data_IF_676877471791
#
_entry.id   IF_676877471791
#
_cell.length_a   1.000
_cell.length_b   1.000
_cell.length_c   1.000
_cell.angle_alpha   90.00
_cell.angle_beta   90.00
_cell.angle_gamma   90.00
#
_symmetry.space_group_name_H-M   'P 1'
#
loop_
_entity.id
_entity.type
_entity.pdbx_description
1 polymer ?
#
# COMPACT_ATOMS: atom_id res chain seq x y z
N UNK A 1 7.02 14.19 24.33
CA UNK A 1 7.20 13.08 24.05
C UNK A 1 8.22 12.32 23.32
N UNK A 2 8.72 11.11 24.09
CA UNK A 2 9.87 9.85 23.73
C UNK A 2 9.46 8.96 22.95
N UNK A 3 9.62 9.02 21.42
CA UNK A 3 9.20 7.77 20.61
C UNK A 3 10.26 6.55 20.77
N UNK A 4 9.86 5.32 20.57
CA UNK A 4 10.59 4.49 19.81
C UNK A 4 10.03 3.91 17.91
N UNK A 5 10.40 3.99 17.28
CA UNK A 5 9.77 3.53 16.09
C UNK A 5 11.15 2.42 15.80
N UNK A 6 10.70 1.65 14.26
CA UNK A 6 11.48 0.85 13.65
C UNK A 6 11.22 1.53 12.17
N UNK A 7 12.35 1.90 11.69
CA UNK A 7 12.35 1.87 10.06
C UNK A 7 12.12 0.12 9.53
N UNK A 8 11.06 0.16 8.39
CA UNK A 8 10.85 -1.13 7.88
C UNK A 8 10.65 -0.81 6.32
N UNK A 9 11.75 -1.74 5.71
CA UNK A 9 11.43 -1.74 4.14
C UNK A 9 10.61 -2.59 3.46
N UNK A 10 9.21 -2.43 3.17
CA UNK A 10 8.66 -3.46 2.60
C UNK A 10 8.19 -3.07 0.79
N UNK A 11 9.34 -3.20 0.62
CA UNK A 11 9.50 -3.58 -0.98
C UNK A 11 9.82 -1.74 -1.36
N UNK A 12 10.73 -1.00 -0.69
CA UNK A 12 10.70 0.33 -0.68
C UNK A 12 9.88 1.17 -0.24
N UNK A 13 8.68 1.08 0.16
CA UNK A 13 7.50 1.75 0.48
C UNK A 13 8.01 1.78 2.03
N UNK A 14 9.09 2.66 2.77
CA UNK A 14 9.50 2.69 3.90
C UNK A 14 8.62 3.53 4.98
N UNK A 15 8.23 2.26 5.82
CA UNK A 15 7.53 2.22 6.75
C UNK A 15 7.93 2.60 8.24
N UNK A 16 7.73 3.95 8.93
CA UNK A 16 7.75 4.01 10.08
C UNK A 16 6.95 3.32 11.62
N UNK A 17 6.76 2.31 11.99
CA UNK A 17 6.30 1.51 12.77
C UNK A 17 6.75 1.86 14.08
N UNK A 18 5.58 3.41 14.63
CA UNK A 18 5.66 3.53 16.06
C UNK A 18 5.17 2.74 17.31
N UNK A 19 6.42 2.36 18.12
CA UNK A 19 6.02 1.33 18.82
C UNK A 19 5.45 1.84 20.41
N UNK A 20 5.93 3.07 20.85
CA UNK A 20 5.09 3.72 21.62
C UNK A 20 4.25 4.29 21.29
N UNK A 21 3.48 4.13 22.99
CA UNK A 21 1.45 4.61 23.05
C UNK A 21 1.49 5.94 22.34
N UNK A 22 0.98 6.08 21.99
CA UNK A 22 0.73 7.96 21.42
C UNK A 22 -0.42 7.85 21.02
N UNK A 23 -1.17 8.60 21.91
CA UNK A 23 -2.78 9.30 21.86
C UNK A 23 -3.14 9.22 20.11
N UNK A 24 -4.29 8.87 19.62
CA UNK A 24 -4.88 8.73 18.41
C UNK A 24 -5.02 10.34 18.12
N UNK A 25 -5.41 11.13 18.89
CA UNK A 25 -5.59 13.22 18.53
C UNK A 25 -4.19 13.58 18.01
N UNK A 26 -3.04 12.72 18.44
CA UNK A 26 -2.05 13.68 18.60
C UNK A 26 -1.16 12.86 17.04
N UNK A 27 -1.20 11.31 16.67
CA UNK A 27 -0.80 11.01 15.60
C UNK A 27 -0.12 11.50 14.53
N UNK A 28 -1.28 12.12 14.07
CA UNK A 28 -0.82 12.79 12.56
C UNK A 28 0.46 14.07 12.51
N UNK A 29 0.37 14.96 14.31
CA UNK A 29 1.83 15.56 14.20
C UNK A 29 2.77 14.42 14.67
N UNK A 30 2.75 13.71 15.30
CA UNK A 30 3.90 12.98 15.34
C UNK A 30 4.36 12.40 14.24
N UNK A 31 3.56 11.71 12.91
CA UNK A 31 3.44 11.23 12.11
C UNK A 31 4.18 12.24 10.90
N UNK A 32 4.06 13.46 10.66
CA UNK A 32 4.42 14.93 10.17
C UNK A 32 5.75 15.01 10.08
N UNK A 33 6.05 14.99 11.53
CA UNK A 33 7.11 15.44 12.48
C UNK A 33 8.55 14.15 11.86
N UNK A 34 7.97 12.67 12.30
CA UNK A 34 9.08 11.63 11.64
C UNK A 34 9.17 11.62 10.28
N UNK A 35 8.12 11.67 9.55
CA UNK A 35 8.52 12.20 7.59
C UNK A 35 9.60 13.19 7.65
N UNK A 36 9.19 14.40 8.19
CA UNK A 36 10.26 15.15 8.17
C UNK A 36 11.62 15.27 8.35
N UNK A 37 12.05 14.26 9.33
CA UNK A 37 13.23 13.61 9.66
C UNK A 37 13.45 12.60 8.83
N UNK A 38 13.07 11.58 8.31
CA UNK A 38 13.25 10.51 7.57
C UNK A 38 12.92 10.37 6.17
N UNK A 39 13.57 11.19 5.50
CA UNK A 39 13.21 11.74 4.31
C UNK A 39 12.46 10.49 3.43
N UNK A 40 13.39 9.13 3.42
CA UNK A 40 12.66 8.03 2.49
C UNK A 40 11.54 7.44 3.14
N UNK A 41 10.82 7.67 4.41
CA UNK A 41 9.92 7.18 4.59
C UNK A 41 8.19 7.84 3.75
N UNK A 42 7.81 7.08 3.68
CA UNK A 42 6.56 7.34 3.13
C UNK A 42 5.51 7.21 3.80
N UNK A 43 5.25 6.60 4.69
CA UNK A 43 3.77 6.57 5.98
C UNK A 43 4.73 6.42 7.30
N UNK A 44 3.50 6.51 8.24
CA UNK A 44 4.14 6.21 9.75
C UNK A 44 2.70 5.22 9.85
N UNK A 45 2.71 3.69 10.58
CA UNK A 45 1.88 3.20 11.35
C UNK A 45 2.50 3.17 12.75
N UNK A 46 1.31 3.10 13.60
CA UNK A 46 1.46 2.73 14.92
C UNK A 46 1.00 1.22 15.39
N UNK A 47 1.72 1.09 16.32
CA UNK A 47 1.31 -0.52 16.94
C UNK A 47 0.91 -0.25 18.28
N UNK A 48 -0.99 -0.39 18.36
CA UNK A 48 -1.12 0.14 19.25
C UNK A 48 -1.91 -1.31 20.30
N UNK A 49 -1.88 -1.55 21.61
CA UNK A 49 -2.28 -2.51 22.35
C UNK A 49 -0.97 -3.39 22.53
N UNK A 50 0.20 -3.59 22.07
CA UNK A 50 1.12 -3.99 22.25
C UNK A 50 1.42 -4.53 23.91
N UNK A 51 1.58 -3.63 24.90
CA UNK A 51 1.57 -3.89 26.23
C UNK A 51 0.54 -5.03 26.49
N UNK A 52 -0.95 -4.68 26.10
CA UNK A 52 -1.83 -6.38 26.75
C UNK A 52 -1.76 -7.12 26.07
N UNK A 53 -1.40 -7.06 24.74
CA UNK A 53 -1.07 -8.94 23.65
C UNK A 53 -2.16 -8.92 22.85
N UNK A 54 -2.96 -7.49 22.81
CA UNK A 54 -3.76 -7.06 21.35
C UNK A 54 -3.13 -6.11 20.28
N UNK A 55 -2.29 -6.73 19.51
CA UNK A 55 -2.03 -5.30 18.76
C UNK A 55 -2.81 -5.55 17.59
N UNK A 56 -2.64 -4.13 17.19
CA UNK A 56 -3.39 -3.25 16.23
C UNK A 56 -2.45 -2.16 15.40
N UNK A 57 -2.78 -2.09 14.22
CA UNK A 57 -1.90 -1.54 13.59
C UNK A 57 -3.02 -0.06 13.04
N UNK A 58 -2.65 1.18 13.76
CA UNK A 58 -3.17 2.48 13.34
C UNK A 58 -2.31 2.70 12.33
N UNK A 59 -2.71 3.78 10.95
CA UNK A 59 -2.35 4.23 10.14
C UNK A 59 -2.59 5.66 10.42
N UNK A 60 -1.74 6.72 9.89
CA UNK A 60 -1.58 8.28 10.77
C UNK A 60 -2.73 8.85 10.12
N UNK A 61 -3.41 8.10 8.90
CA UNK A 61 -4.38 9.17 8.08
C UNK A 61 -5.28 8.13 8.63
N UNK A 62 -5.44 6.94 9.03
CA UNK A 62 -6.69 5.95 9.70
C UNK A 62 -7.25 4.86 8.23
N UNK A 63 -6.22 4.85 7.44
CA UNK A 63 -6.56 4.16 6.08
C UNK A 63 -5.66 2.96 6.28
N UNK A 64 -6.82 1.72 5.35
CA UNK A 64 -5.62 0.70 5.10
C UNK A 64 -4.74 1.04 4.46
N UNK A 65 -3.17 0.48 4.80
CA UNK A 65 -2.51 -0.04 3.72
C UNK A 65 -1.48 -1.46 4.34
N UNK A 66 -1.53 -2.18 2.82
CA UNK A 66 -1.08 -3.60 3.05
C UNK A 66 0.62 -3.41 3.29
N UNK A 67 1.22 -2.59 2.91
CA UNK A 67 2.68 -2.52 3.09
C UNK A 67 2.93 -2.41 4.42
N UNK A 68 2.07 -1.68 5.20
CA UNK A 68 2.31 -1.51 6.52
C UNK A 68 1.96 -2.74 7.33
N UNK A 69 1.20 -3.19 6.45
CA UNK A 69 0.35 -4.60 7.92
C UNK A 69 1.09 -5.82 7.57
N UNK A 70 1.74 -5.55 6.39
CA UNK A 70 3.10 -6.76 6.43
C UNK A 70 4.20 -6.18 6.98
N UNK A 71 4.85 -5.03 7.02
CA UNK A 71 5.51 -4.84 8.61
C UNK A 71 5.36 -4.89 9.63
N UNK A 72 4.40 -4.60 10.02
CA UNK A 72 3.88 -4.75 11.54
C UNK A 72 3.88 -6.40 11.84
N UNK A 73 3.55 -7.14 10.80
CA UNK A 73 3.12 -8.87 10.91
C UNK A 73 4.83 -9.34 10.66
N UNK A 74 5.19 -8.63 10.13
CA UNK A 74 7.11 -9.18 10.10
C UNK A 74 7.88 -8.55 11.52
N UNK A 75 7.27 -7.30 12.35
CA UNK A 75 7.83 -7.22 13.33
C UNK A 75 7.51 -7.56 14.66
N UNK A 76 5.86 -8.13 14.48
CA UNK A 76 6.03 -8.91 15.99
C UNK A 76 6.39 -10.23 15.89
N UNK A 77 6.69 -10.64 14.60
CA UNK A 77 7.27 -11.83 14.29
C UNK A 77 8.92 -11.86 14.01
N UNK A 78 9.73 -10.82 14.68
CA UNK A 78 11.25 -10.55 14.02
C UNK A 78 12.32 -12.16 14.89
N UNK A 79 11.58 -12.19 15.68
CA UNK A 79 12.38 -13.60 16.61
C UNK A 79 11.64 -15.02 15.97
N UNK A 80 11.41 -15.22 14.67
CA UNK A 80 11.05 -16.28 14.22
C UNK A 80 12.24 -17.14 13.34
N UNK A 81 12.63 -18.09 13.91
CA UNK A 81 13.59 -18.38 13.06
C UNK A 81 13.51 -18.51 11.45
N UNK A 82 14.87 -18.54 10.53
CA UNK A 82 15.24 -18.72 9.40
C UNK A 82 14.35 -19.87 9.13
N UNK A 83 13.63 -19.84 7.88
CA UNK A 83 12.41 -20.94 7.11
C UNK A 83 11.71 -21.22 7.54
N UNK A 84 10.83 -20.67 9.57
CA UNK A 84 9.99 -20.52 9.88
C UNK A 84 8.97 -19.83 9.23
N UNK A 85 7.32 -19.66 9.28
CA UNK A 85 6.37 -19.31 8.89
C UNK A 85 5.43 -19.08 9.87
N UNK A 86 4.33 -18.15 9.71
CA UNK A 86 3.39 -17.24 10.80
C UNK A 86 2.51 -17.18 10.24
N UNK A 87 1.14 -17.75 10.11
CA UNK A 87 0.08 -17.10 10.01
C UNK A 87 -0.72 -15.90 11.42
N UNK A 88 -1.34 -15.21 11.08
CA UNK A 88 -1.86 -14.51 12.55
C UNK A 88 -3.08 -13.37 11.37
N UNK A 89 -4.16 -12.96 12.42
CA UNK A 89 -4.99 -11.90 11.84
C UNK A 89 -4.56 -11.00 12.71
N UNK A 90 -5.04 -9.79 12.12
CA UNK A 90 -4.10 -8.35 12.31
C UNK A 90 -5.09 -7.02 12.40
N UNK A 91 -5.89 -6.61 13.19
CA UNK A 91 -6.73 -5.42 12.98
C UNK A 91 -5.96 -4.36 12.67
N UNK A 92 -6.40 -3.85 11.57
CA UNK A 92 -6.03 -2.58 10.86
C UNK A 92 -6.65 -1.99 10.80
N UNK A 93 -6.48 -0.32 10.34
CA UNK A 93 -6.98 0.98 10.27
C UNK A 93 -7.47 0.78 9.15
N UNK A 94 -8.93 1.18 8.85
CA UNK A 94 -9.46 1.18 7.21
C UNK A 94 -9.79 0.31 6.78
N UNK A 95 -9.60 -1.11 7.69
CA UNK A 95 -10.34 -2.53 7.58
C UNK A 95 -11.35 -3.08 8.60
N UNK A 96 -12.55 -3.17 7.89
CA UNK A 96 -13.58 -3.39 8.92
C UNK A 96 -13.52 -4.57 9.11
N UNK A 97 -12.40 -5.75 9.09
CA UNK A 97 -12.25 -6.88 9.84
C UNK A 97 -11.04 -7.15 9.90
N UNK A 98 -10.59 -7.84 11.15
CA UNK A 98 -8.63 -8.11 10.73
C UNK A 98 -8.34 -8.71 10.10
N UNK A 99 -7.27 -8.09 9.85
CA UNK A 99 -6.78 -8.70 8.01
C UNK A 99 -6.04 -10.11 8.15
N UNK A 100 -6.30 -11.08 7.26
CA UNK A 100 -5.31 -12.58 7.34
C UNK A 100 -3.50 -11.56 7.14
N UNK A 101 -2.91 -12.26 7.52
CA UNK A 101 -1.26 -11.62 7.25
C UNK A 101 -0.68 -13.04 7.25
N UNK A 102 0.31 -13.36 6.94
CA UNK A 102 1.44 -14.37 6.75
C UNK A 102 3.04 -13.80 6.55
N UNK A 103 3.42 -14.34 7.16
CA UNK A 103 4.94 -14.06 7.57
C UNK A 103 6.03 -15.54 7.45
N UNK A 104 6.58 -15.08 6.28
CA UNK A 104 7.79 -16.04 6.31
C UNK A 104 9.36 -15.52 6.53
N UNK A 105 10.05 -16.07 7.26
CA UNK A 105 11.29 -15.40 7.66
C UNK A 105 12.49 -16.37 6.94
N UNK A 106 13.05 -15.71 6.19
CA UNK A 106 14.19 -15.99 5.17
C UNK A 106 15.24 -15.49 5.59
N UNK A 107 16.42 -15.59 4.96
CA UNK A 107 17.84 -15.06 5.41
C UNK A 107 17.89 -13.42 5.63
N UNK A 108 17.94 -12.59 6.29
CA UNK A 108 18.20 -11.29 6.29
C UNK A 108 16.49 -10.43 6.37
N UNK A 109 15.65 -10.96 5.68
CA UNK A 109 14.56 -10.66 5.68
C UNK A 109 13.28 -11.38 5.68
N UNK A 110 12.19 -10.75 5.34
CA UNK A 110 10.34 -11.50 5.53
C UNK A 110 10.04 -11.60 4.51
N UNK A 111 9.27 -12.49 3.85
CA UNK A 111 8.55 -12.34 3.01
C UNK A 111 6.94 -12.52 3.52
N UNK A 112 6.40 -11.61 3.63
CA UNK A 112 4.91 -10.77 3.87
C UNK A 112 3.54 -11.23 2.84
N UNK A 113 2.62 -11.93 3.32
CA UNK A 113 1.82 -11.99 2.61
C UNK A 113 0.51 -11.22 3.29
N UNK A 114 -0.55 -10.47 2.40
CA UNK A 114 -1.29 -9.66 3.12
C UNK A 114 -3.12 -9.79 2.22
N UNK A 115 -4.00 -9.93 2.72
CA UNK A 115 -5.11 -10.02 2.23
C UNK A 115 -5.35 -8.69 2.11
N UNK A 116 -5.99 -8.40 0.93
CA UNK A 116 -6.31 -6.98 0.40
C UNK A 116 -8.00 -6.92 0.56
N UNK A 117 -8.37 -5.45 0.49
CA UNK A 117 -9.69 -5.21 0.71
C UNK A 117 -9.81 -5.38 -0.64
N UNK A 118 -10.74 -6.16 -1.33
CA UNK A 118 -11.98 -6.49 -2.91
C UNK A 118 -12.16 -4.99 -3.29
N UNK A 119 -12.09 -5.06 -4.56
CA UNK A 119 -12.71 -3.59 -4.97
C UNK A 119 -14.18 -3.78 -5.05
N UNK A 120 -14.48 -2.30 -4.98
CA UNK A 120 -16.11 -1.83 -4.88
C UNK A 120 -16.59 -1.78 -6.02
N UNK A 121 -16.06 -1.82 -7.34
CA UNK A 121 -16.11 -1.51 -8.63
C UNK A 121 -14.94 -1.77 -9.42
N UNK A 122 -14.93 -2.11 -10.45
CA UNK A 122 -13.91 -1.81 -11.76
C UNK A 122 -14.92 -1.26 -12.72
N UNK A 123 -14.13 -0.29 -13.56
CA UNK A 123 -15.14 0.29 -14.74
C UNK A 123 -14.25 0.68 -15.85
N UNK A 124 -14.77 1.24 -17.15
CA UNK A 124 -13.95 2.08 -17.82
C UNK A 124 -14.05 3.55 -18.17
N UNK A 125 -13.77 4.14 -17.54
CA UNK A 125 -13.83 5.85 -17.53
C UNK A 125 -13.13 6.42 -18.52
N UNK A 126 -13.83 7.47 -19.34
CA UNK A 126 -13.13 8.46 -20.03
C UNK A 126 -12.84 9.62 -19.30
N UNK A 127 -11.03 9.72 -20.09
CA UNK A 127 -10.50 10.93 -18.94
C UNK A 127 -9.62 11.49 -20.05
N UNK A 128 -9.79 13.01 -20.17
CA UNK A 128 -8.81 13.80 -21.40
C UNK A 128 -7.45 13.51 -20.77
N UNK A 129 -6.71 13.49 -21.84
CA UNK A 129 -5.41 13.57 -21.92
C UNK A 129 -4.83 14.39 -23.13
N UNK A 130 -3.73 15.48 -22.74
CA UNK A 130 -3.55 16.09 -23.51
C UNK A 130 -4.72 16.83 -24.90
N UNK A 131 -6.02 16.83 -24.44
CA UNK A 131 -7.29 17.36 -24.96
C UNK A 131 -8.07 16.42 -25.23
N UNK A 132 -7.81 15.21 -25.62
CA UNK A 132 -8.04 14.17 -26.23
C UNK A 132 -8.73 13.30 -25.12
N UNK A 133 -10.04 12.67 -25.31
CA UNK A 133 -10.65 11.99 -24.00
C UNK A 133 -10.22 10.99 -25.10
N UNK A 134 -10.04 9.92 -23.66
CA UNK A 134 -9.17 8.42 -23.65
C UNK A 134 -9.82 7.58 -22.89
N UNK A 135 -10.25 6.28 -22.40
CA UNK A 135 -10.93 5.34 -21.93
C UNK A 135 -10.03 4.39 -21.00
N UNK A 136 -9.49 4.67 -20.31
CA UNK A 136 -9.19 4.00 -18.98
C UNK A 136 -9.64 3.10 -17.95
N UNK A 137 -8.93 1.50 -17.70
CA UNK A 137 -9.67 0.69 -16.49
C UNK A 137 -9.97 2.17 -14.82
N UNK A 138 -10.69 1.78 -14.11
CA UNK A 138 -10.73 2.57 -13.31
C UNK A 138 -11.01 0.71 -11.87
N UNK A 139 -9.82 1.02 -10.91
CA UNK A 139 -10.30 0.22 -10.23
C UNK A 139 -10.61 0.43 -8.68
N UNK A 140 -11.77 0.44 -8.58
CA UNK A 140 -11.85 1.14 -7.04
C UNK A 140 -11.99 0.40 -5.78
N UNK A 141 -10.72 0.63 -5.00
CA UNK A 141 -10.37 -0.20 -3.57
C UNK A 141 -11.22 0.69 -2.28
N UNK A 142 -11.51 0.39 -1.48
CA UNK A 142 -12.02 1.23 0.14
C UNK A 142 -10.85 2.18 -0.24
N UNK A 143 -10.80 3.73 0.13
CA UNK A 143 -9.92 4.65 0.25
C UNK A 143 -9.60 4.92 -1.00
N UNK A 144 -9.37 4.96 -1.89
CA UNK A 144 -8.45 4.95 -3.07
C UNK A 144 -8.79 4.10 -4.07
N UNK A 145 -8.81 5.26 -5.47
CA UNK A 145 -9.50 4.58 -6.51
C UNK A 145 -8.07 4.72 -7.48
N UNK A 146 -7.69 3.77 -8.63
CA UNK A 146 -6.28 3.27 -9.52
C UNK A 146 -7.16 3.48 -10.77
N UNK A 147 -6.50 4.91 -11.47
CA UNK A 147 -6.61 4.88 -13.00
C UNK A 147 -5.28 3.74 -13.30
N UNK A 148 -5.68 2.77 -14.64
CA UNK A 148 -4.93 1.91 -14.88
C UNK A 148 -4.37 2.81 -16.50
N UNK A 149 -3.04 2.80 -16.70
CA UNK A 149 -2.84 3.71 -17.81
C UNK A 149 -1.67 2.91 -18.63
N UNK A 150 -1.34 2.62 -20.07
CA UNK A 150 -0.48 2.44 -20.42
C UNK A 150 0.99 3.02 -20.61
N UNK A 151 2.23 2.73 -20.51
CA UNK A 151 2.96 4.04 -19.19
C UNK A 151 3.44 4.55 -21.12
N UNK A 152 2.92 4.25 -22.10
CA UNK A 152 3.49 4.93 -23.45
C UNK A 152 2.32 6.51 -23.88
N UNK A 153 0.98 6.13 -23.55
CA UNK A 153 -0.40 7.18 -23.48
C UNK A 153 0.00 8.30 -22.43
N UNK A 154 0.87 8.16 -21.35
CA UNK A 154 1.09 9.31 -20.45
C UNK A 154 1.98 9.84 -20.05
N UNK A 155 2.82 11.02 -20.70
CA UNK A 155 3.67 11.29 -20.70
C UNK A 155 3.93 11.44 -19.21
N UNK A 156 5.22 10.67 -18.58
CA UNK A 156 5.71 11.08 -17.42
C UNK A 156 5.88 12.19 -17.40
N UNK A 157 6.48 13.66 -17.52
CA UNK A 157 6.66 14.61 -17.24
C UNK A 157 5.18 15.82 -16.61
N UNK A 158 4.41 14.93 -17.53
CA UNK A 158 2.78 15.85 -17.37
C UNK A 158 2.11 14.67 -16.72
N UNK A 159 2.31 13.57 -15.88
CA UNK A 159 1.51 12.52 -15.30
C UNK A 159 0.98 13.32 -13.81
N UNK A 160 1.67 14.01 -13.29
CA UNK A 160 0.78 15.01 -11.86
C UNK A 160 0.22 15.88 -12.44
N UNK A 161 0.57 16.94 -13.51
CA UNK A 161 -0.64 17.76 -13.82
C UNK A 161 -1.70 17.04 -14.41
N UNK A 162 -1.55 15.74 -14.91
CA UNK A 162 -3.07 15.07 -15.42
C UNK A 162 -3.64 14.35 -14.54
N UNK A 163 -2.71 13.95 -13.51
CA UNK A 163 -3.41 13.24 -12.14
C UNK A 163 -4.26 13.86 -11.19
N UNK A 164 -3.96 15.19 -11.09
CA UNK A 164 -4.46 16.55 -10.66
C UNK A 164 -5.56 16.72 -11.52
N UNK A 165 -5.75 16.93 -12.62
CA UNK A 165 -7.13 17.45 -13.22
C UNK A 165 -8.22 16.02 -13.32
N UNK A 166 -7.63 15.07 -12.97
CA UNK A 166 -8.69 13.68 -13.02
C UNK A 166 -9.10 13.86 -11.60
N UNK A 167 -8.77 14.22 -10.57
CA UNK A 167 -8.94 14.44 -9.57
C UNK A 167 -10.20 15.24 -9.19
N UNK A 168 -10.48 15.85 -9.97
CA UNK A 168 -11.90 16.83 -10.26
C UNK A 168 -12.63 15.82 -10.42
N UNK A 169 -12.34 15.06 -11.24
CA UNK A 169 -13.60 14.05 -12.01
C UNK A 169 -13.80 12.66 -11.76
N UNK A 170 -12.91 12.55 -10.40
CA UNK A 170 -13.49 11.10 -9.57
C UNK A 170 -13.26 11.35 -8.38
N UNK A 171 -13.97 10.90 -8.13
CA UNK A 171 -14.32 10.39 -6.54
C UNK A 171 -13.44 9.40 -5.63
N UNK A 172 -12.81 10.36 -4.43
CA UNK A 172 -12.15 9.77 -3.51
C UNK A 172 -11.43 10.91 -2.64
N UNK A 173 -10.90 10.52 -1.83
CA UNK A 173 -9.24 11.46 -1.29
C UNK A 173 -8.12 10.79 -1.83
N UNK A 174 -8.07 9.53 -2.17
CA UNK A 174 -6.62 9.15 -3.10
C UNK A 174 -7.06 8.61 -4.35
N UNK A 175 -6.09 9.08 -5.25
CA UNK A 175 -5.77 8.38 -6.03
C UNK A 175 -4.69 7.84 -6.52
N UNK A 176 -4.71 6.67 -7.20
CA UNK A 176 -3.02 6.45 -8.41
C UNK A 176 -3.88 6.83 -9.53
N UNK A 177 -2.20 7.05 -10.13
CA UNK A 177 -1.75 6.76 -11.62
C UNK A 177 -1.23 5.53 -11.91
N UNK A 178 -1.63 4.49 -12.46
CA UNK A 178 -0.39 3.19 -12.78
C UNK A 178 0.06 3.42 -14.29
N UNK A 179 1.13 3.52 -14.37
CA UNK A 179 1.68 3.55 -15.46
C UNK A 179 2.13 2.35 -15.82
N UNK A 180 1.36 1.44 -16.99
CA UNK A 180 1.30 -0.24 -16.97
C UNK A 180 2.28 -0.42 -18.28
N UNK A 181 3.48 -1.00 -17.95
CA UNK A 181 4.54 -1.48 -19.68
C UNK A 181 3.64 -2.23 -20.18
N UNK A 182 3.73 -2.66 -21.14
CA UNK A 182 2.64 -3.37 -22.39
C UNK A 182 2.90 -4.65 -21.94
N UNK A 183 3.61 -4.84 -21.32
CA UNK A 183 4.06 -6.47 -20.74
C UNK A 183 2.83 -7.04 -19.55
N UNK A 184 2.68 -5.98 -18.78
CA UNK A 184 1.49 -6.29 -17.51
C UNK A 184 2.27 -6.76 -16.74
N UNK A 185 3.66 -6.65 -16.68
CA UNK A 185 4.46 -7.49 -15.12
C UNK A 185 5.49 -6.50 -14.95
N UNK A 186 5.19 -4.80 -15.34
CA UNK A 186 5.75 -3.69 -14.44
C UNK A 186 5.36 -2.42 -14.62
N UNK A 187 4.98 -1.93 -13.61
CA UNK A 187 4.63 -0.26 -13.90
C UNK A 187 5.40 0.72 -12.27
N UNK A 188 4.80 1.86 -12.82
CA UNK A 188 4.80 3.12 -12.42
C UNK A 188 3.83 3.62 -11.22
N UNK A 189 3.95 3.70 -9.99
CA UNK A 189 2.57 4.30 -9.28
C UNK A 189 2.94 5.76 -9.13
N UNK A 190 1.96 6.60 -9.45
CA UNK A 190 1.94 7.71 -8.85
C UNK A 190 0.78 8.28 -8.03
N UNK A 191 0.95 8.62 -6.66
CA UNK A 191 -0.49 8.31 -5.81
C UNK A 191 -0.15 10.02 -5.76
N UNK A 192 -2.09 10.80 -5.68
CA UNK A 192 -2.12 11.82 -5.46
C UNK A 192 -3.17 11.77 -4.05
N UNK A 193 -2.93 12.28 -2.95
CA UNK A 193 -3.60 12.56 -2.02
C UNK A 193 -4.11 13.90 -1.75
N UNK A 194 -5.71 14.24 -1.92
CA UNK A 194 -6.33 15.33 -1.86
C UNK A 194 -6.29 15.98 -0.72
N UNK A 195 -6.38 15.78 0.27
CA UNK A 195 -6.36 16.30 2.20
C UNK A 195 -5.71 17.09 2.09
N UNK A 196 -3.93 16.56 1.89
CA UNK A 196 -2.66 16.85 2.02
C UNK A 196 -2.04 17.58 0.82
N UNK A 197 -3.07 17.76 -0.48
CA UNK A 197 -2.53 17.87 -1.87
C UNK A 197 -0.81 17.09 -1.86
N UNK A 198 -0.78 16.43 -1.58
CA UNK A 198 0.47 15.41 -1.91
C UNK A 198 0.57 14.69 -3.21
N UNK A 199 1.53 14.69 -3.83
CA UNK A 199 1.32 13.62 -4.84
C UNK A 199 3.08 12.79 -5.15
N UNK A 200 2.72 11.77 -5.30
CA UNK A 200 4.12 11.16 -4.55
C UNK A 200 4.34 10.14 -5.87
N UNK A 201 5.40 10.08 -6.60
CA UNK A 201 5.98 8.59 -7.16
C UNK A 201 5.93 7.38 -6.19
N UNK A 202 5.55 6.70 -5.82
CA UNK A 202 5.41 5.82 -5.07
C UNK A 202 6.70 4.82 -5.84
N UNK A 203 7.67 3.93 -4.89
CA UNK A 203 8.76 3.25 -5.10
C UNK A 203 8.32 1.65 -5.58
N UNK A 204 6.91 1.34 -4.21
CA UNK A 204 6.43 0.05 -4.12
C UNK A 204 4.80 0.26 -3.83
N UNK A 205 3.85 0.00 -4.43
CA UNK A 205 2.90 0.27 -4.11
C UNK A 205 1.74 -1.09 -4.07
N UNK A 206 1.33 -1.24 -2.82
CA UNK A 206 0.62 -2.41 -2.96
C UNK A 206 -0.92 -2.25 -3.14
N UNK A 207 -1.58 -1.26 -2.70
CA UNK A 207 -3.21 -1.51 -3.42
C UNK A 207 -2.68 -1.21 -4.81
N UNK A 208 -1.89 0.07 -5.40
CA UNK A 208 -1.97 -0.51 -7.00
C UNK A 208 -1.37 -1.61 -7.60
N UNK A 209 -0.69 -2.47 -7.01
CA UNK A 209 -0.47 -4.02 -7.35
C UNK A 209 -1.85 -4.72 -7.64
N UNK A 210 -2.61 -4.49 -6.01
CA UNK A 210 -3.91 -5.65 -6.22
C UNK A 210 -5.01 -4.73 -6.94
N UNK A 211 -4.89 -3.85 -7.72
CA UNK A 211 -5.49 -3.16 -8.39
C UNK A 211 -5.44 -3.50 -9.60
N UNK A 212 -4.29 -4.12 -10.31
CA UNK A 212 -3.70 -4.23 -11.49
C UNK A 212 -4.31 -5.86 -11.71
N UNK A 213 -3.96 -6.48 -10.20
CA UNK A 213 -4.28 -8.11 -10.05
C UNK A 213 -5.61 -8.30 -10.31
N UNK A 214 -6.52 -7.57 -10.23
CA UNK A 214 -8.05 -7.59 -10.14
C UNK A 214 -8.60 -7.39 -11.21
N UNK A 215 -8.70 -6.26 -12.06
CA UNK A 215 -8.27 -5.91 -13.13
C UNK A 215 -8.01 -6.73 -14.17
N UNK A 216 -6.54 -7.32 -14.17
CA UNK A 216 -6.19 -8.54 -15.07
C UNK A 216 -7.00 -10.07 -14.66
N UNK A 217 -8.06 -9.89 -13.41
CA UNK A 217 -8.80 -10.88 -13.50
C UNK A 217 -10.24 -10.86 -14.06
N UNK A 218 -11.01 -9.40 -14.26
CA UNK A 218 -11.83 -9.42 -14.71
C UNK A 218 -11.37 -9.23 -15.87
N UNK A 219 -10.58 -8.83 -17.04
CA UNK A 219 -10.71 -9.05 -18.21
C UNK A 219 -10.01 -10.26 -18.62
N UNK A 220 -9.73 -11.05 -17.77
CA UNK A 220 -9.09 -12.76 -18.48
C UNK A 220 -10.26 -13.64 -17.98
N UNK A 221 -10.97 -13.35 -17.09
CA UNK A 221 -12.12 -14.03 -16.54
C UNK A 221 -11.46 -15.79 -15.59
N UNK A 222 -10.05 -14.87 -15.42
CA UNK A 222 -9.64 -16.39 -14.52
C UNK A 222 -8.82 -15.80 -13.20
N UNK A 223 -8.79 -16.73 -12.19
CA UNK A 223 -7.61 -16.30 -11.22
C UNK A 223 -6.32 -15.92 -12.11
N UNK A 224 -5.62 -15.16 -11.04
CA UNK A 224 -4.27 -14.19 -11.47
C UNK A 224 -3.20 -14.72 -10.50
N UNK A 225 -1.95 -15.28 -10.72
CA UNK A 225 -1.07 -15.18 -9.82
C UNK A 225 0.03 -14.52 -10.84
N UNK A 226 0.45 -13.52 -10.47
CA UNK A 226 0.92 -11.84 -11.43
C UNK A 226 2.70 -11.47 -10.78
N UNK A 227 3.30 -11.29 -10.73
CA UNK A 227 4.41 -10.53 -10.19
C UNK A 227 4.38 -9.64 -11.17
N UNK A 228 4.44 -8.45 -10.01
CA UNK A 228 4.77 -7.17 -10.72
C UNK A 228 5.64 -6.21 -10.19
N UNK A 229 6.77 -5.63 -11.22
CA UNK A 229 7.94 -5.13 -11.32
C UNK A 229 7.28 -3.42 -10.83
N UNK A 230 8.19 -3.20 -9.90
CA UNK A 230 8.36 -1.55 -9.81
C UNK A 230 9.14 -0.88 -9.54
N UNK A 231 9.65 0.28 -9.05
CA UNK A 231 11.14 0.74 -8.79
C UNK A 231 11.66 0.11 -7.55
N UNK A 232 11.05 0.27 -6.80
CA UNK A 232 11.51 -0.24 -5.30
C UNK A 232 11.13 -2.10 -5.49
N UNK A 233 10.95 -2.67 -6.46
CA UNK A 233 11.34 -4.55 -6.16
C UNK A 233 9.71 -4.92 -7.18
N UNK A 234 9.97 -6.54 -6.32
CA UNK A 234 8.57 -6.93 -7.16
C UNK A 234 7.37 -7.29 -5.68
N UNK A 235 6.06 -6.68 -6.22
CA UNK A 235 4.75 -7.38 -5.36
C UNK A 235 4.10 -8.76 -5.86
N UNK A 236 4.04 -9.56 -5.91
CA UNK A 236 3.54 -10.81 -6.09
C UNK A 236 1.62 -10.20 -6.01
N UNK A 237 0.66 -10.84 -6.66
CA UNK A 237 -0.57 -10.60 -6.45
C UNK A 237 -1.37 -11.82 -6.66
N UNK A 238 -1.94 -12.13 -6.01
CA UNK A 238 -2.73 -13.79 -6.07
C UNK A 238 -4.15 -13.14 -6.32
N UNK A 239 -5.01 -13.69 -6.88
CA UNK A 239 -6.17 -13.25 -6.96
C UNK A 239 -7.04 -14.91 -6.80
N UNK A 240 -8.03 -15.07 -6.56
CA UNK A 240 -9.13 -16.20 -6.15
C UNK A 240 -10.54 -15.95 -6.84
N UNK A 241 -11.40 -16.60 -7.26
CA UNK A 241 -12.82 -16.61 -7.97
C UNK A 241 -13.62 -17.50 -6.74
N UNK A 242 -15.18 -17.11 -6.84
CA UNK A 242 -15.78 -17.84 -6.66
C UNK A 242 -17.07 -18.06 -7.53
N UNK A 243 -17.04 -19.00 -8.40
CA UNK A 243 -17.53 -18.63 -9.89
C UNK A 243 -16.44 -17.70 -10.55
N UNK A 244 -17.56 -16.84 -10.82
CA UNK A 244 -17.21 -15.58 -11.84
C UNK A 244 -16.51 -14.38 -11.53
N UNK A 245 -16.69 -14.09 -9.80
CA UNK A 245 -16.75 -13.17 -8.77
C UNK A 245 -15.46 -13.63 -7.90
N UNK A 246 -14.76 -12.25 -8.56
CA UNK A 246 -13.58 -12.00 -7.13
C UNK A 246 -13.76 -12.43 -5.84
N UNK A 247 -12.98 -13.81 -4.90
CA UNK A 247 -13.31 -13.33 -4.22
C UNK A 247 -12.40 -13.53 -2.86
N UNK A 248 -11.12 -13.52 -3.24
CA UNK A 248 -9.76 -13.50 -2.51
C UNK A 248 -8.91 -12.41 -3.09
N UNK A 249 -8.43 -11.88 -3.36
CA UNK A 249 -6.98 -10.81 -3.02
C UNK A 249 -5.65 -10.65 -2.16
N UNK A 250 -5.03 -11.16 -2.67
CA UNK A 250 -3.76 -10.72 -1.88
C UNK A 250 -2.28 -10.43 -2.40
N UNK A 251 -1.74 -9.84 -1.81
CA UNK A 251 -0.18 -9.09 -1.99
C UNK A 251 0.61 -10.02 -1.44
N UNK A 252 2.14 -10.48 -2.07
CA UNK A 252 3.34 -10.96 -1.08
C UNK A 252 4.58 -9.87 -1.81
N UNK A 253 5.20 -9.61 -0.46
CA UNK A 253 6.45 -8.83 -0.80
C UNK A 253 7.51 -8.74 0.30
N UNK A 254 8.70 -8.58 -0.23
CA UNK A 254 10.12 -8.70 0.99
C UNK A 254 9.60 -7.47 1.90
N UNK A 255 9.97 -7.69 2.95
CA UNK A 255 10.16 -6.96 4.00
C UNK A 255 11.21 -7.03 4.97
N UNK A 256 11.90 -6.26 4.83
CA UNK A 256 13.40 -5.96 5.62
C UNK A 256 13.17 -4.85 6.92
N UNK A 257 13.81 -5.68 7.96
CA UNK A 257 13.89 -4.42 9.29
C UNK A 257 14.41 -4.01 9.33
N UNK A 258 14.69 -2.65 9.55
CA UNK A 258 15.93 -1.82 9.76
C UNK A 258 16.28 -1.53 11.23
N UNK A 259 16.71 -0.03 11.84
CA UNK A 259 16.93 -0.26 12.70
C UNK A 259 15.90 0.35 13.60
N UNK A 260 15.72 0.01 15.07
CA UNK A 260 15.12 0.82 15.64
C UNK A 260 15.59 2.09 16.60
N UNK A 261 14.90 2.81 16.41
CA UNK A 261 15.61 4.45 16.55
C UNK A 261 14.55 4.91 17.92
N UNK A 262 15.55 6.12 18.26
CA UNK A 262 14.28 7.25 19.47
C UNK A 262 14.33 8.45 18.84
N UNK A 263 13.16 9.23 19.19
CA UNK A 263 12.79 10.09 18.98
C UNK A 263 12.23 11.15 19.98
N UNK A 264 12.66 12.25 20.27
CA UNK A 264 12.06 13.65 20.89
C UNK A 264 11.20 14.58 20.14
N UNK A 265 9.58 14.14 20.04
CA UNK A 265 8.70 14.98 19.36
C UNK A 265 7.90 16.00 20.50
N UNK A 266 7.45 17.41 20.03
CA UNK A 266 7.17 18.26 20.68
C UNK A 266 5.96 18.53 20.36
N UNK A 267 5.14 18.08 20.88
CA UNK A 267 3.08 18.42 20.45
C UNK A 267 2.72 19.33 21.02
#
# INVERSE_FOLDING_TARGET
>A
MELRYTVIDPTKNITLLVTTTVPRDVQPRVAAELLRREKDAEQVGFAEGLAVGNPRLQMMGGEFCGNATMSMAAWLHRELPVGAERALTLPVSGAPQPVACRVTRIDGCFIGTVAMPLPERIEQLSLPVGGVMQTFPVVHLPGICHVIAPAEVIDRARAEETLRSWSKLLSGEAMGLLLLEESQTAFTPLVYVKPTDSCVWERGCGSGSAAIGAWLTSVRGREQCVSLRQPGGVIQVVTRLAGEELAALTITGTVRLGETKKARVEL
#
